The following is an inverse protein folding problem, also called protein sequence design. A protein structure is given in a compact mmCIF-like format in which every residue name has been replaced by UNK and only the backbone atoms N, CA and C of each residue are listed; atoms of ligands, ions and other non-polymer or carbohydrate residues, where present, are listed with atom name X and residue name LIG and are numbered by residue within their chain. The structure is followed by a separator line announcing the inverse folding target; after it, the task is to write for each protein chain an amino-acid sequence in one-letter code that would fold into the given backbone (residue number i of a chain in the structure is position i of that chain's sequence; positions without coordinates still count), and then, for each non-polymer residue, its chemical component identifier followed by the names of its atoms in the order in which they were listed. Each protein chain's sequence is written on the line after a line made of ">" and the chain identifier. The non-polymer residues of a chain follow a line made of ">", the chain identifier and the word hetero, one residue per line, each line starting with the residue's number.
data_IF_245857984875
#
_entry.id   IF_245857984875
#
_cell.length_a   1.000
_cell.length_b   1.000
_cell.length_c   1.000
_cell.angle_alpha   90.00
_cell.angle_beta   90.00
_cell.angle_gamma   90.00
#
_symmetry.space_group_name_H-M   'P 1'
#
loop_
_entity.id
_entity.type
_entity.pdbx_description
1 polymer ?
#
# COMPACT_ATOMS: atom_id res chain seq x y z
N UNK A 1 37.36 -30.82 31.36
CA UNK A 1 36.83 -31.02 30.59
C UNK A 1 35.71 -30.14 30.41
N UNK A 2 35.79 -29.29 29.25
CA UNK A 2 34.75 -28.49 29.31
C UNK A 2 33.94 -28.26 27.73
N UNK A 3 32.64 -28.79 27.47
CA UNK A 3 32.23 -28.87 26.29
C UNK A 3 32.38 -27.20 25.96
N UNK A 4 32.72 -26.92 24.72
CA UNK A 4 31.89 -25.52 23.95
C UNK A 4 30.95 -26.32 22.82
N UNK A 5 29.72 -25.68 23.24
CA UNK A 5 28.53 -25.62 22.51
C UNK A 5 28.65 -24.95 21.26
N UNK A 6 28.72 -25.42 20.02
CA UNK A 6 28.98 -24.39 18.86
C UNK A 6 27.63 -23.83 18.43
N UNK A 7 27.16 -22.59 18.94
CA UNK A 7 26.18 -21.91 18.37
C UNK A 7 26.25 -21.75 16.30
N UNK A 8 25.49 -22.41 16.21
CA UNK A 8 25.48 -22.89 14.32
C UNK A 8 24.94 -21.53 14.07
N UNK A 9 24.84 -20.09 13.55
CA UNK A 9 24.32 -18.72 12.82
C UNK A 9 23.48 -19.88 11.78
N UNK A 10 21.88 -19.58 12.00
CA UNK A 10 21.55 -20.20 10.91
C UNK A 10 21.50 -18.86 10.22
N UNK A 11 21.80 -19.11 8.97
CA UNK A 11 22.09 -18.02 7.77
C UNK A 11 20.34 -17.05 7.69
N UNK A 12 20.73 -15.83 7.67
CA UNK A 12 19.48 -14.97 7.08
C UNK A 12 19.21 -15.29 5.91
N UNK A 13 17.83 -15.01 5.24
CA UNK A 13 17.53 -15.27 3.90
C UNK A 13 18.11 -14.04 3.19
N UNK A 14 19.08 -13.80 2.51
CA UNK A 14 20.13 -12.57 2.31
C UNK A 14 19.28 -11.53 0.68
N UNK A 15 18.96 -12.97 0.13
CA UNK A 15 17.85 -13.22 -0.97
C UNK A 15 17.43 -11.55 -1.69
N UNK A 16 16.21 -10.99 -0.94
CA UNK A 16 14.96 -10.66 -2.06
C UNK A 16 15.69 -9.23 -2.00
N UNK A 17 17.17 -8.52 -1.29
CA UNK A 17 17.62 -7.21 -2.00
C UNK A 17 18.07 -7.87 -3.15
N UNK A 18 18.76 -8.63 -3.67
CA UNK A 18 19.28 -9.08 -4.47
C UNK A 18 18.86 -8.70 -5.74
N UNK A 19 17.57 -9.43 -5.74
CA UNK A 19 16.46 -9.20 -7.10
C UNK A 19 16.02 -8.26 -7.85
N UNK A 20 15.86 -6.86 -6.73
CA UNK A 20 15.11 -6.01 -7.69
C UNK A 20 15.90 -4.92 -7.99
N UNK A 21 17.47 -4.95 -7.74
CA UNK A 21 18.58 -4.46 -7.87
C UNK A 21 18.55 -4.91 -9.35
N UNK A 22 19.18 -6.47 -9.81
CA UNK A 22 19.35 -6.82 -11.36
C UNK A 22 18.19 -6.48 -12.08
N UNK A 23 16.62 -6.10 -11.68
CA UNK A 23 15.53 -6.42 -12.60
C UNK A 23 14.72 -4.60 -12.38
N UNK A 24 15.85 -3.39 -12.58
CA UNK A 24 15.16 -2.01 -12.27
C UNK A 24 16.20 -1.74 -13.20
N UNK A 25 16.42 -2.64 -14.35
CA UNK A 25 16.88 -1.54 -15.83
C UNK A 25 16.28 -0.12 -16.03
N UNK A 26 17.06 0.87 -15.81
CA UNK A 26 16.71 2.11 -15.97
C UNK A 26 16.42 1.92 -17.73
N UNK A 27 15.53 1.88 -18.64
CA UNK A 27 14.69 2.43 -19.87
C UNK A 27 13.69 3.81 -19.53
N UNK A 28 14.53 4.86 -19.59
CA UNK A 28 14.01 5.90 -19.78
C UNK A 28 13.37 6.00 -21.32
N UNK A 29 12.43 5.67 -21.53
CA UNK A 29 11.50 5.98 -22.78
C UNK A 29 10.09 6.59 -22.53
N UNK A 30 9.87 7.77 -23.07
CA UNK A 30 8.66 8.96 -22.75
C UNK A 30 7.83 8.21 -24.02
N UNK A 31 6.66 7.84 -23.47
CA UNK A 31 5.55 7.74 -24.13
C UNK A 31 3.99 7.74 -23.15
N UNK A 32 4.26 8.68 -22.39
CA UNK A 32 2.28 8.77 -21.33
C UNK A 32 1.59 9.19 -22.18
N UNK A 33 1.30 9.94 -23.10
CA UNK A 33 0.25 10.18 -23.68
C UNK A 33 -1.24 9.95 -24.38
N UNK A 34 -1.50 8.49 -23.64
CA UNK A 34 -2.64 7.90 -24.35
C UNK A 34 -2.89 6.52 -23.08
N UNK A 35 -2.43 6.63 -22.02
CA UNK A 35 -2.77 5.74 -20.71
C UNK A 35 -3.79 5.62 -20.20
N UNK A 36 -4.45 6.08 -19.95
CA UNK A 36 -6.33 6.14 -19.84
C UNK A 36 -7.14 5.96 -20.50
N UNK A 37 -7.66 5.53 -21.20
CA UNK A 37 -9.04 5.33 -22.00
C UNK A 37 -10.12 5.12 -20.69
N UNK A 38 -10.94 6.27 -21.22
CA UNK A 38 -12.19 6.46 -20.89
C UNK A 38 -13.49 5.14 -20.93
N UNK A 39 -13.55 4.45 -20.06
CA UNK A 39 -14.35 3.57 -19.88
C UNK A 39 -15.60 3.91 -19.06
N UNK A 40 -16.53 3.52 -19.65
CA UNK A 40 -17.95 3.51 -18.54
C UNK A 40 -18.13 2.75 -18.09
N UNK A 41 -18.39 2.15 -16.99
CA UNK A 41 -18.72 0.99 -16.53
C UNK A 41 -20.06 1.06 -16.04
N UNK A 42 -20.47 -0.27 -15.31
CA UNK A 42 -21.81 -0.75 -14.80
C UNK A 42 -22.06 -1.70 -13.20
N UNK A 43 -23.01 -1.05 -12.67
CA UNK A 43 -23.41 -1.23 -11.44
C UNK A 43 -23.51 -3.01 -10.43
N UNK A 44 -22.96 -2.78 -9.56
CA UNK A 44 -23.37 -4.29 -9.12
C UNK A 44 -23.16 -4.19 -7.52
N UNK A 45 -23.92 -5.14 -6.59
CA UNK A 45 -23.83 -5.23 -5.56
C UNK A 45 -23.17 -5.98 -4.50
N UNK A 46 -22.32 -5.42 -3.60
CA UNK A 46 -21.40 -6.33 -2.31
C UNK A 46 -21.92 -7.34 -1.31
N UNK A 47 -21.85 -8.03 -0.95
CA UNK A 47 -22.53 -9.03 0.35
C UNK A 47 -20.96 -9.47 0.89
N UNK A 48 -20.83 -9.64 2.50
CA UNK A 48 -20.01 -9.86 3.12
C UNK A 48 -20.20 -11.21 3.84
N UNK A 49 -19.75 -12.40 3.40
CA UNK A 49 -19.86 -13.75 4.65
C UNK A 49 -18.56 -13.93 5.94
N UNK A 50 -19.48 -13.87 7.17
CA UNK A 50 -18.38 -13.49 7.50
C UNK A 50 -17.97 -14.96 8.28
N UNK A 51 -18.85 -16.10 8.07
CA UNK A 51 -18.87 -17.59 8.07
C UNK A 51 -17.21 -18.04 7.23
N UNK A 52 -17.50 -17.69 6.21
CA UNK A 52 -16.24 -17.55 5.20
C UNK A 52 -15.15 -16.60 5.18
N UNK A 53 -14.62 -15.59 5.54
CA UNK A 53 -14.23 -14.15 5.91
C UNK A 53 -13.90 -13.61 4.48
N UNK A 54 -14.78 -13.80 3.47
CA UNK A 54 -15.02 -13.95 2.26
C UNK A 54 -15.99 -12.36 1.83
N UNK A 55 -15.23 -11.11 0.96
CA UNK A 55 -16.38 -10.60 0.13
C UNK A 55 -16.78 -10.77 -1.22
N UNK A 56 -18.02 -10.67 -1.06
CA UNK A 56 -18.95 -11.28 -2.55
C UNK A 56 -19.02 -10.29 -3.28
N UNK A 57 -18.76 -9.75 -4.16
CA UNK A 57 -19.28 -8.60 -5.15
C UNK A 57 -19.96 -9.59 -6.60
N UNK A 58 -20.69 -8.78 -6.56
CA UNK A 58 -21.87 -9.53 -8.21
C UNK A 58 -21.35 -9.29 -9.27
N UNK A 59 -20.45 -8.60 -9.18
CA UNK A 59 -20.01 -8.39 -10.82
C UNK A 59 -18.41 -8.74 -10.59
N UNK A 60 -17.67 -8.72 -9.61
CA UNK A 60 -16.38 -8.35 -9.12
C UNK A 60 -14.93 -9.23 -8.32
N UNK A 61 -16.37 -10.46 -7.91
CA UNK A 61 -15.50 -11.39 -7.78
C UNK A 61 -15.57 -11.44 -5.85
N UNK A 62 -14.46 -12.25 -5.52
CA UNK A 62 -14.45 -12.00 -4.08
C UNK A 62 -13.26 -11.79 -3.71
N UNK A 63 -12.98 -11.20 -2.31
CA UNK A 63 -11.83 -10.72 -1.85
C UNK A 63 -10.98 -11.99 -1.05
N UNK A 64 -10.01 -12.79 -1.84
CA UNK A 64 -9.24 -13.23 -1.42
C UNK A 64 -8.12 -13.26 -0.44
N UNK A 65 -8.07 -14.37 0.56
CA UNK A 65 -6.86 -14.19 1.20
C UNK A 65 -5.86 -14.76 0.78
N UNK A 66 -5.05 -14.22 0.66
CA UNK A 66 -3.55 -14.28 -0.39
C UNK A 66 -2.26 -15.30 0.36
N UNK A 67 -2.46 -16.23 0.17
CA UNK A 67 -1.45 -17.73 1.10
C UNK A 67 -0.17 -17.62 -0.30
N UNK A 68 0.77 -17.30 -0.18
CA UNK A 68 1.64 -17.43 -0.58
C UNK A 68 2.16 -18.98 -1.05
N UNK A 69 2.66 -19.32 -1.80
CA UNK A 69 2.86 -20.10 -2.38
C UNK A 69 4.37 -20.78 -1.85
N UNK A 70 4.85 -21.57 -1.55
CA UNK A 70 5.96 -22.09 -1.26
C UNK A 70 7.08 -22.27 -2.55
N UNK A 71 6.94 -22.18 -3.73
CA UNK A 71 7.69 -21.54 -4.59
C UNK A 71 7.98 -20.22 -4.82
N UNK A 72 8.61 -19.91 -4.55
CA UNK A 72 9.57 -18.64 -4.83
C UNK A 72 10.09 -18.35 -5.92
N UNK A 73 10.56 -19.11 -6.74
CA UNK A 73 10.95 -18.67 -8.06
C UNK A 73 9.93 -17.93 -9.01
N UNK A 74 10.45 -16.95 -9.08
CA UNK A 74 9.77 -16.14 -10.16
C UNK A 74 9.20 -15.08 -9.00
N UNK A 75 9.64 -14.58 -8.26
CA UNK A 75 8.88 -13.49 -7.57
C UNK A 75 8.26 -12.63 -8.44
N UNK A 76 6.84 -12.07 -7.65
CA UNK A 76 6.47 -11.49 -7.97
C UNK A 76 5.57 -10.56 -7.24
N UNK A 77 5.50 -9.16 -7.60
CA UNK A 77 5.06 -8.07 -6.33
C UNK A 77 3.66 -8.28 -6.62
N UNK A 78 3.00 -8.62 -5.18
CA UNK A 78 1.52 -8.99 -4.95
C UNK A 78 0.91 -7.57 -4.05
N UNK A 79 0.11 -7.12 -4.74
CA UNK A 79 -0.29 -6.20 -3.94
C UNK A 79 -1.58 -6.62 -2.67
N UNK A 80 -1.33 -6.04 -1.65
CA UNK A 80 -2.28 -6.70 -0.52
C UNK A 80 -2.42 -5.82 0.48
N UNK A 81 -3.52 -5.54 0.55
CA UNK A 81 -4.35 -5.40 1.83
C UNK A 81 -3.99 -5.83 2.92
N UNK A 82 -3.28 -4.52 4.39
CA UNK A 82 -3.54 -5.26 5.19
C UNK A 82 -4.80 -5.24 6.34
N UNK A 83 -5.73 -6.61 6.27
CA UNK A 83 -6.66 -7.24 7.06
C UNK A 83 -6.30 -6.66 8.42
N UNK A 84 -6.97 -5.21 9.66
CA UNK A 84 -6.60 -5.29 10.61
C UNK A 84 -8.05 -4.92 11.45
N UNK A 85 -7.95 -5.07 12.90
CA UNK A 85 -9.12 -4.89 13.56
C UNK A 85 -9.46 -3.83 13.90
N UNK A 86 -10.72 -3.07 14.28
CA UNK A 86 -10.98 -1.65 14.34
C UNK A 86 -11.62 -0.49 13.00
N UNK A 87 -10.97 -1.11 11.99
CA UNK A 87 -11.42 -0.17 10.94
C UNK A 87 -11.96 -0.95 10.03
N UNK A 88 -12.17 -0.62 8.68
CA UNK A 88 -12.83 -0.84 7.40
C UNK A 88 -11.79 -0.88 6.23
N UNK A 89 -10.69 -1.48 6.54
CA UNK A 89 -9.58 -2.09 5.70
C UNK A 89 -10.03 -2.04 4.22
N UNK A 90 -11.34 -2.96 3.78
CA UNK A 90 -11.90 -3.54 2.94
C UNK A 90 -13.12 -2.01 2.04
N UNK A 91 -12.48 -0.92 2.55
CA UNK A 91 -12.75 0.39 1.56
C UNK A 91 -12.63 0.57 0.67
N UNK A 92 -13.29 0.42 -0.66
CA UNK A 92 -13.01 1.56 -1.87
C UNK A 92 -12.49 -0.07 -2.74
N UNK A 93 -12.55 -1.62 -2.11
CA UNK A 93 -12.49 -2.47 -2.73
C UNK A 93 -13.98 -3.06 -2.57
N UNK A 94 -14.71 -2.86 -2.39
CA UNK A 94 -16.22 -2.73 -2.74
C UNK A 94 -16.98 -1.40 -2.96
N UNK A 95 -17.04 -0.92 -3.81
CA UNK A 95 -17.43 -0.21 -4.00
C UNK A 95 -18.62 -0.41 -5.33
N UNK A 96 -20.03 0.39 -5.29
CA UNK A 96 -20.69 -0.18 -6.58
C UNK A 96 -21.09 0.30 -7.60
N UNK A 97 -19.86 1.14 -7.65
CA UNK A 97 -19.42 1.73 -9.00
C UNK A 97 -18.68 1.39 -9.67
N UNK A 98 -17.57 0.78 -9.77
CA UNK A 98 -16.12 0.62 -10.36
C UNK A 98 -15.05 -0.66 -9.91
N UNK A 99 -14.41 -0.50 -10.39
CA UNK A 99 -13.12 -1.56 -10.32
C UNK A 99 -12.75 -1.55 -8.82
N UNK A 100 -12.10 -2.39 -8.16
CA UNK A 100 -10.97 -2.61 -7.34
C UNK A 100 -10.39 -1.46 -7.90
N UNK A 101 -9.93 -0.59 -6.74
CA UNK A 101 -8.33 0.17 -6.55
C UNK A 101 -7.23 -0.55 -6.87
N UNK A 102 -7.31 -2.06 -6.38
CA UNK A 102 -5.99 -2.40 -5.93
C UNK A 102 -5.59 -3.19 -7.29
N UNK A 103 -7.13 -3.79 -8.11
CA UNK A 103 -6.42 -4.35 -9.42
C UNK A 103 -6.40 -3.45 -10.73
N UNK A 104 -7.05 -1.99 -10.43
CA UNK A 104 -6.73 -1.19 -11.65
C UNK A 104 -5.27 -0.59 -11.06
N UNK A 105 -4.50 -0.35 -10.05
CA UNK A 105 -3.32 0.08 -9.93
C UNK A 105 -2.00 -1.10 -10.22
N UNK A 106 -2.67 -2.69 -9.59
CA UNK A 106 -1.98 -3.35 -10.04
C UNK A 106 -1.47 -3.57 -11.80
N UNK A 107 -2.74 -3.24 -12.43
CA UNK A 107 -2.62 -3.34 -13.92
C UNK A 107 -2.01 -2.12 -14.67
N UNK A 108 -2.27 -1.09 -13.83
CA UNK A 108 -1.59 -0.06 -14.69
C UNK A 108 0.35 -0.08 -14.01
N UNK A 109 0.56 -0.46 -12.80
CA UNK A 109 1.99 -0.65 -12.20
C UNK A 109 2.55 -1.82 -13.27
N UNK A 110 1.67 -2.88 -13.83
CA UNK A 110 2.17 -3.80 -14.78
C UNK A 110 2.57 -3.37 -16.20
N UNK A 111 1.58 -2.38 -16.13
CA UNK A 111 1.90 -1.88 -18.19
C UNK A 111 3.03 -0.82 -18.14
N UNK A 112 2.89 0.34 -16.58
CA UNK A 112 3.81 0.97 -17.24
C UNK A 112 5.16 0.99 -16.39
N UNK A 113 5.36 -0.26 -15.79
CA UNK A 113 7.10 -0.82 -15.27
C UNK A 113 7.43 -1.95 -15.21
N UNK A 114 8.84 -1.82 -15.33
CA UNK A 114 9.22 -3.63 -15.52
C UNK A 114 9.09 -4.47 -14.07
N UNK A 115 7.96 -3.82 -13.30
CA UNK A 115 8.38 -4.82 -11.59
C UNK A 115 7.11 -6.03 -12.00
N UNK A 116 7.73 -7.10 -12.40
CA UNK A 116 6.72 -8.44 -12.56
C UNK A 116 6.17 -8.35 -11.39
N UNK A 117 4.66 -7.75 -12.04
CA UNK A 117 3.57 -8.01 -10.97
C UNK A 117 2.32 -9.32 -11.48
N UNK A 118 2.03 -9.86 -10.19
CA UNK A 118 0.88 -11.21 -10.04
C UNK A 118 -0.42 -10.22 -10.37
N UNK A 119 -1.24 -10.65 -11.09
CA UNK A 119 -2.58 -9.79 -11.64
C UNK A 119 -3.00 -10.64 -11.30
N UNK A 120 -3.93 -10.43 -10.01
CA UNK A 120 -5.19 -11.31 -9.36
C UNK A 120 -6.40 -11.02 -10.06
N UNK A 121 -7.73 -12.08 -10.26
CA UNK A 121 -8.58 -11.57 -10.37
C UNK A 121 -9.55 -11.10 -9.79
N UNK A 122 -9.26 -10.88 -8.57
CA UNK A 122 -9.53 -10.44 -7.32
C UNK A 122 -8.55 -9.94 -6.41
N UNK A 123 -9.40 -9.21 -5.44
CA UNK A 123 -8.18 -8.14 -4.63
C UNK A 123 -7.48 -8.88 -3.63
N UNK A 124 -6.49 -9.07 -3.22
CA UNK A 124 -5.97 -9.90 -2.18
C UNK A 124 -6.24 -8.96 -1.24
N UNK A 125 -5.26 -9.79 0.45
CA UNK A 125 -5.43 -9.21 1.33
C UNK A 125 -4.47 -10.19 2.41
N UNK A 126 -3.68 -9.58 3.38
CA UNK A 126 -3.38 -10.74 4.42
C UNK A 126 -3.62 -10.13 5.82
N UNK A 127 -4.16 -11.38 6.95
CA UNK A 127 -4.07 -10.66 7.76
C UNK A 127 -2.95 -10.29 8.71
N UNK A 128 -3.36 -9.49 9.75
CA UNK A 128 -2.27 -8.98 10.52
C UNK A 128 -2.11 -10.11 12.06
N UNK A 129 -3.10 -11.39 11.81
CA UNK A 129 -2.60 -11.90 12.49
C UNK A 129 -1.87 -13.43 12.13
N UNK A 130 -1.63 -12.97 11.00
CA UNK A 130 -1.61 -14.30 10.13
C UNK A 130 0.46 -14.51 9.68
N UNK A 131 1.27 -14.97 9.84
CA UNK A 131 2.60 -15.18 9.55
C UNK A 131 3.17 -15.05 8.21
N UNK A 132 2.38 -14.76 7.14
CA UNK A 132 2.00 -14.87 5.75
C UNK A 132 2.16 -13.24 5.77
N UNK A 133 2.60 -11.93 6.85
CA UNK A 133 2.56 -10.91 6.61
C UNK A 133 3.99 -10.72 6.52
N UNK A 134 4.94 -11.56 6.71
CA UNK A 134 6.43 -11.34 6.62
C UNK A 134 7.14 -11.78 5.42
N UNK A 135 6.08 -12.13 4.51
CA UNK A 135 6.52 -12.56 3.10
C UNK A 135 6.45 -11.51 2.24
N UNK A 136 5.71 -10.59 2.38
CA UNK A 136 4.87 -9.28 1.94
C UNK A 136 6.39 -8.24 2.03
N UNK A 137 6.54 -7.60 0.95
CA UNK A 137 8.03 -6.47 1.38
C UNK A 137 7.13 -4.88 1.40
N UNK A 138 5.71 -5.40 0.76
CA UNK A 138 5.11 -4.01 0.78
C UNK A 138 3.49 -4.47 0.95
N UNK A 139 3.02 -3.50 2.11
CA UNK A 139 1.57 -3.52 2.33
C UNK A 139 0.81 -2.66 2.64
N UNK A 140 -0.77 -2.72 1.84
CA UNK A 140 -1.01 -1.10 1.73
C UNK A 140 -2.28 -1.09 3.06
N UNK A 141 -2.27 0.06 3.82
CA UNK A 141 -3.22 0.17 5.06
C UNK A 141 -4.15 1.10 4.74
N UNK A 142 -5.47 1.05 4.18
CA UNK A 142 -6.59 2.17 4.54
C UNK A 142 -7.61 2.11 5.19
N UNK A 143 -8.31 2.94 5.05
CA UNK A 143 -9.55 2.97 5.89
C UNK A 143 -10.37 4.45 6.25
N UNK A 144 -11.63 4.35 6.89
CA UNK A 144 -12.32 5.38 7.31
C UNK A 144 -12.46 5.57 8.16
N UNK A 145 -11.86 4.14 9.60
CA UNK A 145 -12.27 4.39 10.68
C UNK A 145 -10.90 3.97 11.51
N UNK A 146 -11.02 4.04 12.79
CA UNK A 146 -9.92 4.16 14.02
C UNK A 146 -9.27 2.67 13.77
N UNK A 147 -7.79 2.53 14.05
CA UNK A 147 -7.41 1.34 14.11
C UNK A 147 -6.80 0.75 15.58
N UNK A 148 -7.26 -0.40 15.80
CA UNK A 148 -7.47 -1.10 16.98
C UNK A 148 -6.98 -2.28 17.12
N UNK A 149 -5.25 -1.88 17.31
CA UNK A 149 -4.20 -3.05 17.37
C UNK A 149 -4.54 -3.71 18.51
N UNK A 150 -4.35 -4.91 18.86
CA UNK A 150 -4.24 -5.36 20.63
C UNK A 150 -2.62 -5.58 20.17
N UNK A 151 -1.94 -5.69 21.64
CA UNK A 151 -0.53 -5.62 22.18
C UNK A 151 0.32 -6.59 20.61
N UNK A 152 -0.53 -7.86 20.59
CA UNK A 152 0.20 -8.92 20.36
C UNK A 152 0.52 -8.52 18.48
N UNK A 153 -0.78 -7.83 18.00
CA UNK A 153 -1.06 -7.09 16.75
C UNK A 153 0.40 -6.34 16.60
N UNK A 154 0.09 -5.42 17.60
CA UNK A 154 0.76 -4.16 17.75
C UNK A 154 2.57 -4.38 17.73
N UNK A 155 2.55 -5.42 18.57
CA UNK A 155 4.40 -5.88 18.37
C UNK A 155 4.76 -6.99 16.82
N UNK A 156 3.48 -7.34 16.17
CA UNK A 156 3.76 -7.91 15.08
C UNK A 156 3.77 -7.35 14.39
N UNK A 157 3.19 -5.99 13.92
CA UNK A 157 3.32 -5.05 12.61
C UNK A 157 4.79 -4.31 13.14
N UNK A 158 5.15 -3.96 14.24
CA UNK A 158 6.65 -3.71 14.52
C UNK A 158 7.67 -4.33 13.81
N UNK A 159 7.46 -6.05 14.46
CA UNK A 159 8.45 -6.62 13.74
C UNK A 159 8.74 -6.54 12.22
N UNK A 160 6.98 -6.17 11.47
CA UNK A 160 6.99 -6.35 10.29
C UNK A 160 8.12 -5.25 10.13
N UNK A 161 7.61 -4.35 10.11
CA UNK A 161 8.71 -3.44 9.83
C UNK A 161 9.97 -3.14 10.02
N UNK A 162 10.49 -3.72 11.32
CA UNK A 162 11.85 -4.25 11.78
C UNK A 162 12.90 -5.26 11.03
N UNK A 163 11.74 -6.06 10.03
CA UNK A 163 12.41 -7.19 9.36
C UNK A 163 12.29 -6.39 7.82
N UNK A 164 12.25 -5.40 7.31
CA UNK A 164 12.43 -4.58 6.57
C UNK A 164 11.47 -4.56 5.70
N UNK A 165 9.85 -4.78 6.36
CA UNK A 165 8.92 -4.56 5.46
C UNK A 165 7.91 -3.26 5.30
N UNK A 166 7.63 -2.37 4.40
CA UNK A 166 7.11 -1.13 3.84
C UNK A 166 5.83 -1.05 3.90
N UNK A 167 5.03 -0.27 4.92
CA UNK A 167 3.85 0.11 5.10
C UNK A 167 3.31 1.18 4.21
N UNK A 168 2.54 1.77 3.19
CA UNK A 168 1.39 2.61 2.24
C UNK A 168 0.27 2.59 3.16
N UNK A 169 0.69 3.45 4.17
CA UNK A 169 -0.87 4.26 4.98
C UNK A 169 -1.59 5.35 4.16
N UNK A 170 -3.01 5.45 3.68
CA UNK A 170 -3.49 6.41 3.70
C UNK A 170 -4.67 6.39 4.44
N UNK A 171 -5.28 8.08 4.61
CA UNK A 171 -6.29 8.11 5.02
C UNK A 171 -7.71 8.51 3.90
N UNK A 172 -8.58 7.46 3.59
CA UNK A 172 -9.77 7.44 3.08
C UNK A 172 -10.66 8.12 3.64
N UNK A 173 -10.71 8.78 4.38
CA UNK A 173 -11.54 9.75 5.58
C UNK A 173 -12.78 10.29 4.29
N UNK A 174 -13.79 10.37 3.81
CA UNK A 174 -14.77 10.74 3.48
C UNK A 174 -15.59 11.31 4.61
N UNK A 175 -14.95 12.86 4.66
CA UNK A 175 -16.20 13.46 5.85
C UNK A 175 -17.47 12.57 6.14
N UNK A 176 -17.00 11.87 7.06
CA UNK A 176 -17.99 11.11 7.90
C UNK A 176 -17.80 12.17 9.43
N UNK A 177 -18.92 12.28 9.87
CA UNK A 177 -19.32 13.02 11.28
C UNK A 177 -18.64 14.76 11.01
N UNK A 178 -19.34 15.42 9.97
CA UNK A 178 -18.49 16.86 10.14
C UNK A 178 -16.67 17.20 9.89
N UNK A 179 -16.41 16.05 9.36
CA UNK A 179 -15.30 16.49 8.46
C UNK A 179 -13.96 16.05 9.51
N UNK A 180 -14.33 15.30 10.30
CA UNK A 180 -13.07 14.57 11.24
C UNK A 180 -12.56 13.10 10.80
N UNK A 181 -11.49 13.38 10.63
CA UNK A 181 -10.87 12.11 10.04
C UNK A 181 -10.68 11.22 10.93
N UNK A 182 -10.54 9.69 10.87
CA UNK A 182 -10.74 9.08 12.18
C UNK A 182 -9.11 8.16 11.80
N UNK A 183 -9.06 8.14 10.58
CA UNK A 183 -7.80 7.27 9.83
C UNK A 183 -6.44 7.88 10.44
N UNK A 184 -6.11 9.71 9.80
CA UNK A 184 -5.00 10.14 10.42
C UNK A 184 -4.61 10.28 11.81
N UNK A 185 -5.44 10.39 12.74
CA UNK A 185 -5.01 10.52 14.37
C UNK A 185 -4.54 8.99 14.24
N UNK A 186 -5.36 7.90 14.44
CA UNK A 186 -5.32 6.84 14.30
C UNK A 186 -3.85 6.41 13.81
N UNK A 187 -3.28 6.59 12.49
CA UNK A 187 -2.19 6.37 12.49
C UNK A 187 -0.80 6.80 12.75
N UNK A 188 -1.10 7.90 13.80
CA UNK A 188 0.03 8.91 13.97
C UNK A 188 0.22 8.06 15.62
N UNK A 189 -1.30 7.74 16.82
CA UNK A 189 -1.45 7.01 17.19
C UNK A 189 -0.54 5.55 17.69
N UNK A 190 -0.68 5.16 16.29
CA UNK A 190 -0.12 3.85 15.94
C UNK A 190 1.33 3.65 16.16
N UNK A 191 1.67 4.67 15.10
CA UNK A 191 2.79 4.87 14.82
C UNK A 191 3.99 5.25 16.11
N UNK A 192 3.06 6.18 17.04
CA UNK A 192 3.71 6.67 18.78
C UNK A 192 3.69 5.04 19.48
N UNK A 193 2.96 3.95 19.51
CA UNK A 193 2.83 2.65 20.31
C UNK A 193 4.12 1.65 19.57
N UNK A 194 3.91 1.80 18.26
CA UNK A 194 4.89 1.17 17.21
C UNK A 194 6.50 1.40 17.70
N UNK A 195 6.44 2.89 17.83
CA UNK A 195 8.21 3.19 18.11
C UNK A 195 8.07 4.99 19.03
N UNK A 196 7.72 4.09 20.23
CA UNK A 196 7.74 5.56 21.29
C UNK A 196 8.45 6.77 20.95
N UNK A 197 9.94 6.71 20.71
CA UNK A 197 10.91 7.59 20.19
C UNK A 197 11.09 8.44 19.07
N UNK A 198 9.83 8.08 17.82
CA UNK A 198 10.03 8.41 16.35
C UNK A 198 8.63 8.67 16.26
N UNK A 199 8.21 9.08 15.08
CA UNK A 199 6.93 9.93 14.96
C UNK A 199 7.40 10.01 13.21
N UNK A 200 5.82 9.85 12.61
CA UNK A 200 5.73 10.33 11.05
C UNK A 200 6.09 12.15 11.11
N UNK A 201 7.04 12.27 10.17
CA UNK A 201 7.90 13.27 10.03
C UNK A 201 7.33 13.70 8.23
N UNK A 202 7.00 15.02 7.88
CA UNK A 202 7.21 15.35 6.55
C UNK A 202 7.99 15.13 5.72
N UNK A 203 7.70 14.37 4.84
CA UNK A 203 8.39 14.45 3.52
C UNK A 203 8.50 15.77 2.76
N UNK A 204 9.97 16.00 2.52
CA UNK A 204 10.17 17.13 1.30
C UNK A 204 9.87 16.68 -0.32
N UNK A 205 9.64 17.25 -0.72
CA UNK A 205 9.52 16.95 -2.13
C UNK A 205 10.62 16.54 -2.97
N UNK A 206 11.94 16.60 -2.36
CA UNK A 206 13.09 16.50 -2.78
C UNK A 206 13.94 14.94 -2.50
N UNK A 207 13.18 14.36 -1.60
CA UNK A 207 13.00 12.97 -1.15
C UNK A 207 12.52 12.26 -2.10
N UNK A 208 13.88 10.83 -2.64
CA UNK A 208 14.10 10.29 -3.73
C UNK A 208 12.49 9.27 -3.78
N UNK A 209 11.82 9.26 -2.80
CA UNK A 209 10.66 8.22 -3.25
C UNK A 209 9.64 9.22 -4.30
N UNK A 210 9.83 10.52 -4.65
CA UNK A 210 9.68 11.34 -5.45
C UNK A 210 9.82 11.35 -6.78
N UNK A 211 10.83 10.86 -6.98
CA UNK A 211 12.03 10.20 -7.85
C UNK A 211 12.36 9.20 -8.56
N UNK A 212 11.64 8.11 -8.14
CA UNK A 212 12.02 6.44 -8.41
C UNK A 212 11.99 6.37 -9.79
N UNK A 213 10.57 6.97 -10.15
CA UNK A 213 10.69 6.33 -11.75
C UNK A 213 9.68 7.40 -12.18
N UNK A 214 9.22 8.12 -11.98
CA UNK A 214 8.85 9.37 -12.33
C UNK A 214 9.38 10.46 -11.20
N UNK A 215 9.45 11.40 -11.81
CA UNK A 215 9.79 12.80 -11.19
C UNK A 215 8.90 13.99 -11.05
N UNK A 216 8.57 14.20 -10.02
CA UNK A 216 7.19 15.11 -9.36
C UNK A 216 8.22 16.42 -8.55
N UNK A 217 7.78 17.47 -9.36
CA UNK A 217 8.23 18.64 -8.84
C UNK A 217 7.08 19.06 -8.06
N UNK A 218 6.39 18.78 -8.50
CA UNK A 218 4.61 19.66 -7.34
C UNK A 218 4.02 18.61 -7.07
N UNK A 219 3.71 18.87 -5.34
CA UNK A 219 2.87 18.03 -4.95
C UNK A 219 1.52 18.25 -4.87
N UNK A 220 0.94 17.02 -5.84
CA UNK A 220 -0.50 17.39 -6.55
C UNK A 220 -1.08 16.14 -5.17
N UNK A 221 -0.63 15.07 -4.94
CA UNK A 221 -1.52 14.09 -4.34
C UNK A 221 -2.58 12.95 -4.74
N UNK A 222 -3.09 12.27 -3.88
CA UNK A 222 -4.29 11.41 -4.26
C UNK A 222 -5.69 12.00 -4.44
N UNK A 223 -7.00 11.75 -3.92
CA UNK A 223 -8.10 12.53 -4.07
C UNK A 223 -8.20 13.44 -3.17
N UNK A 224 -8.48 14.70 -2.80
CA UNK A 224 -8.38 15.80 -1.71
C UNK A 224 -9.64 16.08 -1.13
N UNK A 225 -10.87 15.06 -1.47
CA UNK A 225 -12.04 15.43 -0.40
C UNK A 225 -12.08 15.74 0.66
N UNK A 226 -11.61 15.12 1.54
CA UNK A 226 -10.93 15.48 3.20
C UNK A 226 -10.36 16.23 3.46
N UNK A 227 -9.33 16.66 2.75
CA UNK A 227 -8.26 17.42 3.25
C UNK A 227 -7.77 17.97 2.00
N UNK A 228 -8.41 19.49 1.53
CA UNK A 228 -7.96 19.71 0.46
C UNK A 228 -7.11 20.75 0.42
N UNK A 229 -6.57 20.64 1.59
CA UNK A 229 -4.75 21.72 1.58
C UNK A 229 -3.94 20.86 2.09
N UNK A 230 -4.22 19.33 1.77
CA UNK A 230 -2.82 18.69 2.16
C UNK A 230 -1.76 19.27 0.90
N UNK A 231 -0.55 19.02 1.48
CA UNK A 231 0.81 19.83 0.75
C UNK A 231 1.77 18.73 0.50
N UNK A 232 1.87 17.73 1.74
CA UNK A 232 2.93 16.82 1.85
C UNK A 232 2.59 15.64 2.31
N UNK A 233 2.92 14.66 2.20
CA UNK A 233 2.62 13.13 2.73
C UNK A 233 3.77 13.35 4.10
N UNK A 234 3.76 12.28 5.18
CA UNK A 234 4.36 12.21 5.74
C UNK A 234 5.35 10.48 5.90
N UNK A 235 6.02 10.41 6.63
CA UNK A 235 7.20 9.27 7.01
C UNK A 235 7.73 8.95 8.37
N UNK A 236 7.91 7.42 8.20
CA UNK A 236 8.28 7.05 9.78
C UNK A 236 9.15 6.59 9.03
N UNK A 237 10.54 7.02 9.38
CA UNK A 237 12.04 6.55 9.21
C UNK A 237 12.61 5.44 10.39
N UNK A 238 12.67 4.38 9.33
CA UNK A 238 14.07 3.45 10.35
C UNK A 238 15.21 3.12 9.56
N UNK A 239 16.31 2.92 10.74
CA UNK A 239 17.17 2.89 9.39
C UNK A 239 17.97 3.39 8.08
N UNK A 240 17.67 4.51 8.28
CA UNK A 240 17.95 5.35 7.03
C UNK A 240 16.97 5.15 5.91
N UNK A 241 15.32 4.49 6.11
CA UNK A 241 14.78 4.08 4.91
C UNK A 241 13.09 4.76 5.62
N UNK A 242 12.33 5.11 4.29
CA UNK A 242 11.19 5.03 4.84
C UNK A 242 10.38 3.43 5.17
N UNK A 243 10.21 3.13 6.44
CA UNK A 243 9.18 2.60 6.57
C UNK A 243 7.76 2.28 6.80
N UNK A 244 7.38 3.74 7.06
CA UNK A 244 6.07 3.84 6.51
C UNK A 244 5.73 5.10 5.91
N UNK A 245 4.95 4.75 4.73
CA UNK A 245 4.94 6.34 4.32
C UNK A 245 3.44 6.81 4.43
N UNK A 246 2.93 7.58 4.86
CA UNK A 246 1.85 7.97 5.30
C UNK A 246 1.48 9.05 4.06
N UNK A 247 0.16 9.05 3.40
CA UNK A 247 -0.45 10.04 2.71
C UNK A 247 -1.68 10.61 3.61
N UNK A 248 -2.60 11.72 3.74
CA UNK A 248 -3.44 12.34 4.13
C UNK A 248 -4.68 12.48 3.02
N UNK A 249 -3.66 12.17 2.02
CA UNK A 249 -5.27 12.33 0.44
C UNK A 249 -5.11 11.10 -0.04
N UNK A 250 -6.04 10.72 -0.47
CA UNK A 250 -6.85 9.56 -0.72
C UNK A 250 -6.35 8.83 -2.25
N UNK A 251 -5.29 8.17 -2.16
CA UNK A 251 -4.69 7.36 -3.62
C UNK A 251 -6.04 6.23 -3.65
N UNK A 252 -6.67 5.47 -3.08
CA UNK A 252 -7.25 4.58 -2.93
C UNK A 252 -8.37 4.64 -4.20
N UNK A 253 -9.09 6.13 -3.62
CA UNK A 253 -10.48 7.11 -4.21
C UNK A 253 -9.75 7.39 -5.82
N UNK A 254 -8.53 7.54 -6.27
CA UNK A 254 -7.65 8.22 -7.48
C UNK A 254 -7.86 6.69 -8.12
N UNK A 255 -7.29 5.77 -7.52
CA UNK A 255 -7.04 4.71 -8.50
C UNK A 255 -8.48 3.84 -8.55
N UNK A 256 -9.26 4.32 -8.27
CA UNK A 256 -11.01 3.86 -8.59
C UNK A 256 -10.50 4.22 -10.42
N UNK A 257 -10.28 5.47 -10.86
CA UNK A 257 -10.26 5.87 -12.26
C UNK A 257 -11.28 6.88 -12.48
N UNK A 258 -11.93 7.60 -11.27
CA UNK A 258 -12.54 8.96 -11.22
C UNK A 258 -11.39 9.70 -11.26
N UNK A 259 -11.69 11.07 -11.77
CA UNK A 259 -11.16 12.67 -11.73
C UNK A 259 -11.20 12.57 -10.17
N UNK A 260 -9.45 12.88 -9.32
CA UNK A 260 -9.87 13.41 -8.10
C UNK A 260 -9.78 15.06 -8.33
N UNK A 261 -10.06 15.50 -6.46
CA UNK A 261 -10.42 16.68 -6.37
C UNK A 261 -9.42 17.33 -5.64
N UNK A 262 -8.84 18.52 -6.40
CA UNK A 262 -9.93 19.21 -6.67
C UNK A 262 -8.92 19.62 -8.48
N UNK A 263 -7.84 18.74 -8.85
CA UNK A 263 -6.72 18.73 -10.13
C UNK A 263 -7.45 17.73 -11.03
N UNK A 264 -8.71 17.37 -11.03
CA UNK A 264 -9.50 16.08 -11.85
C UNK A 264 -8.30 15.46 -12.30
N UNK A 265 -8.19 15.08 -13.50
CA UNK A 265 -7.62 13.96 -14.64
C UNK A 265 -5.85 13.37 -14.22
N UNK A 266 -5.58 15.11 -14.33
CA UNK A 266 -4.23 15.46 -14.00
C UNK A 266 -3.63 14.70 -12.78
N UNK A 267 -4.02 15.21 -11.32
CA UNK A 267 -4.05 14.55 -10.13
C UNK A 267 -3.87 13.73 -10.23
N UNK A 268 -5.64 12.96 -11.00
CA UNK A 268 -5.67 11.22 -10.95
C UNK A 268 -4.41 10.55 -11.13
N UNK A 269 -3.62 11.23 -12.24
CA UNK A 269 -2.89 10.48 -13.27
C UNK A 269 -0.92 10.69 -12.39
N UNK A 270 -1.09 11.88 -11.44
CA UNK A 270 -0.24 11.97 -10.41
C UNK A 270 0.05 10.99 -9.38
N UNK A 271 -1.35 10.31 -9.15
CA UNK A 271 -1.71 9.84 -7.62
C UNK A 271 -1.21 8.31 -7.95
N UNK A 272 -1.55 8.34 -9.86
CA UNK A 272 -0.73 6.63 -10.22
C UNK A 272 1.03 6.81 -10.30
N UNK A 273 1.27 7.54 -10.77
CA UNK A 273 2.51 7.52 -10.78
C UNK A 273 3.22 7.61 -9.19
N UNK A 274 3.14 8.04 -8.58
CA UNK A 274 3.49 8.48 -7.34
C UNK A 274 3.20 6.77 -6.49
N UNK A 275 2.07 6.51 -6.86
CA UNK A 275 1.79 4.95 -6.33
C UNK A 275 3.12 4.14 -7.10
N UNK A 276 3.14 4.20 -8.08
CA UNK A 276 4.02 3.80 -8.69
C UNK A 276 5.47 3.85 -7.91
N UNK A 277 6.11 5.17 -8.02
CA UNK A 277 7.36 5.43 -7.54
C UNK A 277 7.50 4.67 -5.68
N UNK A 278 6.43 4.95 -4.93
CA UNK A 278 6.27 4.49 -3.52
C UNK A 278 6.70 2.80 -3.64
N UNK A 279 5.63 1.93 -4.93
CA UNK A 279 5.96 0.40 -4.93
C UNK A 279 7.21 0.36 -5.11
N UNK A 280 8.39 1.05 -6.07
CA UNK A 280 9.61 0.91 -7.01
C UNK A 280 10.62 1.11 -5.67
N UNK A 281 10.29 2.15 -4.97
CA UNK A 281 10.69 2.56 -3.38
C UNK A 281 10.55 1.39 -2.86
N UNK A 282 10.13 1.31 -2.25
CA UNK A 282 9.73 -0.07 -1.61
C UNK A 282 10.43 -1.26 -1.41
N UNK A 283 10.45 -1.36 -3.34
CA UNK A 283 11.40 -2.71 -3.87
C UNK A 283 12.88 -2.30 -3.58
N UNK A 284 13.17 -1.70 -3.54
CA UNK A 284 14.36 -0.94 -4.05
C UNK A 284 14.99 -1.04 -2.70
N UNK A 285 14.84 -0.79 -1.22
CA UNK A 285 15.04 -0.92 -0.28
C UNK A 285 15.80 -1.64 0.86
#
# INVERSE_FOLDING_TARGET
>A
MMNNVEYTQHDQPTSRRRFVKETIGLTTSVLAANLFPSQTWAEGWVQYDPREDVYYGSRYGVIEHHRPSDDLSGEKFIFVRLQYPGGDWYTNIINYYRWPSDLKFSQVLSNNTSINVENYQNPQYVSIDDDDIFVYPYIFMTGHRGIRLSKTQTNRLREYIERGGFIHAEDCDIRLNGGRGFMRPSVHRLMEQLFPRKKLERLDLSHPIYHTLYDHDEYLGGDKVTYPYATYDEALMIDGRIAVYFSSTDYNCAWEGRPCSPGGEEQRRWAFEQGMNIVAYALSR
#
